data_IF_397047585099
#
_entry.id   IF_397047585099
#
_cell.length_a   1.000
_cell.length_b   1.000
_cell.length_c   1.000
_cell.angle_alpha   90.00
_cell.angle_beta   90.00
_cell.angle_gamma   90.00
#
_symmetry.space_group_name_H-M   'P 1'
#
loop_
_entity.id
_entity.type
_entity.pdbx_description
1 polymer ?
#
# COMPACT_ATOMS: atom_id res chain seq x y z
N UNK A 1 22.31 4.51 5.17
CA UNK A 1 20.71 4.66 6.10
C UNK A 1 20.37 3.27 6.96
N UNK A 2 20.17 1.96 5.76
CA UNK A 2 19.46 0.81 6.85
C UNK A 2 20.09 0.19 7.51
N UNK A 3 21.72 0.34 7.70
CA UNK A 3 22.70 -0.16 8.76
C UNK A 3 22.67 0.54 9.89
N UNK A 4 22.05 2.08 9.77
CA UNK A 4 21.72 2.73 10.87
C UNK A 4 20.99 2.68 11.66
N UNK A 5 19.52 2.04 11.33
CA UNK A 5 18.34 1.70 11.54
C UNK A 5 18.62 0.44 12.45
N UNK A 6 18.97 -0.68 11.92
CA UNK A 6 19.84 -1.58 12.56
C UNK A 6 20.86 -1.39 13.63
N UNK A 7 21.54 -0.42 13.54
CA UNK A 7 22.26 -0.38 15.04
C UNK A 7 21.77 0.39 16.33
N UNK A 8 20.31 0.33 16.18
CA UNK A 8 19.21 1.49 17.10
C UNK A 8 18.07 0.80 17.51
N UNK A 9 17.48 -0.01 16.63
CA UNK A 9 16.39 -0.73 17.10
C UNK A 9 16.05 -2.49 16.71
N UNK A 10 15.68 -3.54 17.36
CA UNK A 10 15.53 -4.49 17.38
C UNK A 10 14.68 -4.95 15.80
N UNK A 11 14.76 -4.12 15.09
CA UNK A 11 14.08 -4.66 13.46
C UNK A 11 15.04 -5.21 12.50
N UNK A 12 13.79 -6.21 12.32
CA UNK A 12 14.94 -6.44 10.79
C UNK A 12 15.02 -6.03 9.53
N UNK A 13 16.48 -6.76 9.00
CA UNK A 13 17.08 -5.85 7.94
C UNK A 13 15.71 -5.16 6.87
N UNK A 14 15.36 -6.22 6.41
CA UNK A 14 13.87 -5.82 5.30
C UNK A 14 13.08 -4.54 5.61
N UNK A 15 12.63 -4.61 7.14
CA UNK A 15 11.89 -3.56 7.56
C UNK A 15 12.74 -2.55 7.75
N UNK A 16 13.56 -2.47 8.29
CA UNK A 16 14.61 -1.27 8.34
C UNK A 16 14.80 -0.51 6.67
N UNK A 17 15.14 -1.55 5.84
CA UNK A 17 15.09 -0.86 4.40
C UNK A 17 13.98 -0.25 3.84
N UNK A 18 12.35 -0.57 3.84
CA UNK A 18 11.40 0.13 4.04
C UNK A 18 10.72 1.18 4.80
N UNK A 19 11.34 1.15 5.67
CA UNK A 19 11.25 2.73 6.42
C UNK A 19 12.64 3.92 6.05
N UNK A 20 13.46 3.38 5.52
CA UNK A 20 14.54 4.11 4.64
C UNK A 20 13.56 4.47 3.34
N UNK A 21 13.01 3.84 2.69
CA UNK A 21 12.50 4.30 1.44
C UNK A 21 11.15 4.76 1.83
N UNK A 22 10.59 4.87 2.77
CA UNK A 22 9.60 5.55 2.97
C UNK A 22 9.55 6.98 3.67
N UNK A 23 11.08 6.68 4.38
CA UNK A 23 11.35 8.39 4.55
C UNK A 23 12.31 9.18 3.31
N UNK A 24 12.18 9.16 2.03
CA UNK A 24 12.71 9.62 0.91
C UNK A 24 14.24 9.70 1.06
N UNK A 25 14.44 9.32 1.86
CA UNK A 25 16.23 9.60 2.39
C UNK A 25 16.44 10.43 3.51
N UNK A 26 15.60 11.01 4.60
CA UNK A 26 15.62 11.81 5.93
C UNK A 26 16.00 10.67 7.00
N UNK A 27 16.80 10.55 7.28
CA UNK A 27 17.16 9.76 9.28
C UNK A 27 16.03 10.36 10.24
N UNK A 28 15.79 11.53 10.12
CA UNK A 28 14.68 12.09 11.63
C UNK A 28 13.35 11.87 10.78
N UNK A 29 12.62 11.01 9.51
CA UNK A 29 11.64 10.83 9.28
C UNK A 29 11.44 9.57 9.37
N UNK A 30 12.75 8.62 9.19
CA UNK A 30 12.62 7.38 9.60
C UNK A 30 12.90 6.88 10.63
N UNK A 31 13.24 7.28 11.76
CA UNK A 31 13.10 7.34 13.45
C UNK A 31 11.57 7.81 13.88
N UNK A 32 10.83 8.48 13.03
CA UNK A 32 9.69 8.55 13.68
C UNK A 32 8.56 7.54 12.97
N UNK A 33 8.89 7.12 11.85
CA UNK A 33 8.21 5.77 11.18
C UNK A 33 8.41 4.74 11.97
N UNK A 34 8.80 4.27 12.89
CA UNK A 34 9.25 3.28 13.45
C UNK A 34 8.09 3.32 14.77
N UNK A 35 7.23 2.44 14.15
CA UNK A 35 5.57 2.27 15.03
C UNK A 35 4.37 3.45 14.53
N UNK A 36 4.71 3.55 13.22
CA UNK A 36 3.51 5.24 13.29
C UNK A 36 2.70 4.21 12.40
N UNK A 37 1.55 4.87 12.04
CA UNK A 37 0.28 4.67 11.45
C UNK A 37 0.61 4.50 10.11
N UNK A 38 1.68 4.73 9.37
CA UNK A 38 2.50 4.96 7.99
C UNK A 38 2.82 3.45 7.88
N UNK A 39 3.61 2.43 8.93
CA UNK A 39 3.86 1.76 9.15
C UNK A 39 3.13 0.58 9.14
N UNK A 40 1.76 0.88 10.05
CA UNK A 40 0.92 0.06 9.87
C UNK A 40 0.50 -0.23 8.15
N UNK A 41 -0.16 0.85 7.68
CA UNK A 41 -0.57 1.00 6.57
C UNK A 41 0.18 0.24 5.54
N UNK A 42 1.21 0.57 5.60
CA UNK A 42 2.33 -0.72 5.03
C UNK A 42 2.16 -1.93 4.75
N UNK A 43 2.11 -2.12 6.19
CA UNK A 43 1.93 -3.76 6.82
C UNK A 43 0.82 -4.29 6.28
N UNK A 44 -0.22 -3.46 6.44
CA UNK A 44 -1.81 -3.51 5.63
C UNK A 44 -1.65 -3.65 4.19
N UNK A 45 -1.31 -2.58 3.38
CA UNK A 45 -1.23 -2.67 2.18
C UNK A 45 -0.84 -3.96 1.69
N UNK A 46 0.89 -4.12 1.86
CA UNK A 46 1.44 -5.47 1.53
C UNK A 46 0.65 -7.04 1.93
N UNK A 47 0.30 -6.94 3.15
CA UNK A 47 -0.91 -8.06 3.32
C UNK A 47 -2.35 -8.32 2.40
N UNK A 48 -2.56 -7.18 1.68
CA UNK A 48 -3.48 -6.77 0.92
C UNK A 48 -3.35 -7.28 -0.76
N UNK A 49 -1.66 -7.10 -1.19
CA UNK A 49 -1.49 -7.31 -2.58
C UNK A 49 -0.48 -8.65 -2.58
N UNK A 50 -0.15 -9.31 -1.55
CA UNK A 50 0.76 -9.93 -1.42
C UNK A 50 -0.14 -11.71 -0.54
N UNK A 51 -0.73 -11.11 0.34
CA UNK A 51 -1.33 -12.65 0.86
C UNK A 51 -2.82 -13.69 0.51
N UNK A 52 -3.17 -14.20 0.60
CA UNK A 52 -4.09 -14.81 -0.28
C UNK A 52 -5.25 -14.30 -0.47
N UNK A 53 -5.75 -12.95 0.64
CA UNK A 53 -7.15 -12.73 0.08
C UNK A 53 -7.56 -11.34 0.95
N UNK A 54 -8.19 -10.72 0.86
CA UNK A 54 -8.24 -9.23 1.58
C UNK A 54 -9.93 -9.79 2.52
N UNK A 55 -9.58 -8.89 3.35
CA UNK A 55 -10.66 -9.34 4.76
C UNK A 55 -11.96 -8.27 4.20
N UNK A 56 -12.87 -8.64 4.16
CA UNK A 56 -14.05 -7.78 4.34
C UNK A 56 -14.23 -6.75 5.46
N UNK A 57 -14.09 -7.77 6.35
CA UNK A 57 -14.34 -6.96 7.76
C UNK A 57 -13.51 -6.09 7.80
N UNK A 58 -12.21 -6.20 7.67
CA UNK A 58 -10.81 -5.27 7.87
C UNK A 58 -10.87 -4.17 7.19
N UNK A 59 -10.96 -4.78 5.60
CA UNK A 59 -11.74 -3.63 4.73
C UNK A 59 -12.56 -2.37 5.29
N UNK A 60 -14.10 -2.91 5.47
CA UNK A 60 -14.65 -2.10 6.27
C UNK A 60 -14.36 -1.41 7.69
N UNK A 61 -13.86 -1.75 8.48
CA UNK A 61 -13.22 -0.86 9.43
C UNK A 61 -12.03 0.36 8.98
N UNK A 62 -11.33 -0.41 8.09
CA UNK A 62 -10.50 1.07 7.49
C UNK A 62 -10.71 1.92 6.90
N UNK A 63 -12.11 1.16 6.03
CA UNK A 63 -13.53 2.69 5.28
C UNK A 63 -13.90 3.50 6.41
N UNK A 64 -13.81 2.81 7.77
CA UNK A 64 -14.80 3.47 9.03
C UNK A 64 -13.75 4.47 9.15
N UNK A 65 -12.56 4.15 9.40
CA UNK A 65 -11.58 5.75 9.69
C UNK A 65 -11.17 6.62 8.80
N UNK A 66 -12.00 6.83 7.40
CA UNK A 66 -11.75 7.80 6.87
C UNK A 66 -12.81 8.84 6.69
N UNK A 67 -13.66 8.51 7.89
CA UNK A 67 -14.54 9.75 7.98
C UNK A 67 -13.78 10.90 9.37
N UNK A 68 -14.40 11.76 9.40
CA UNK A 68 -13.84 12.97 9.81
C UNK A 68 -12.78 13.81 9.77
N UNK A 69 -11.92 14.61 10.28
CA UNK A 69 -11.25 15.65 10.14
C UNK A 69 -9.98 15.33 9.37
N UNK A 70 -9.83 13.85 9.88
CA UNK A 70 -8.41 13.43 9.75
C UNK A 70 -8.25 12.29 8.72
N UNK A 71 -9.86 11.78 8.34
CA UNK A 71 -10.03 10.88 7.30
C UNK A 71 -9.33 11.00 6.04
N UNK A 72 -9.33 12.59 4.79
CA UNK A 72 -8.79 12.54 3.99
C UNK A 72 -7.11 11.67 4.41
N UNK A 73 -6.32 12.73 5.31
CA UNK A 73 -5.28 12.44 5.64
C UNK A 73 -5.00 10.98 5.71
N UNK A 74 -5.67 10.49 6.13
CA UNK A 74 -5.57 8.76 6.76
C UNK A 74 -6.12 7.74 5.05
N UNK A 75 -6.68 8.34 4.40
CA UNK A 75 -6.87 7.75 3.19
C UNK A 75 -5.98 8.12 2.25
N UNK A 76 -5.53 8.86 1.93
CA UNK A 76 -4.47 9.23 1.20
C UNK A 76 -2.95 8.35 1.44
N UNK A 77 -2.73 7.92 2.88
CA UNK A 77 -1.48 7.26 3.48
C UNK A 77 -1.55 5.84 3.02
N UNK A 78 -3.28 5.60 3.25
CA UNK A 78 -3.21 4.21 2.85
C UNK A 78 -3.25 4.02 1.58
N UNK A 79 -3.73 4.54 0.26
CA UNK A 79 -3.99 4.60 -0.71
C UNK A 79 -2.44 4.50 -1.32
N UNK A 80 -1.18 5.83 -0.93
CA UNK A 80 0.05 5.34 -0.92
C UNK A 80 0.81 4.40 -0.59
N UNK A 81 0.52 3.42 0.27
CA UNK A 81 1.19 2.75 0.62
C UNK A 81 0.68 1.07 -0.30
N UNK A 82 -0.84 1.60 -0.86
CA UNK A 82 -1.15 0.18 -1.50
C UNK A 82 -0.75 0.28 -3.14
N UNK A 83 -0.44 1.68 -3.44
CA UNK A 83 0.38 2.12 -5.00
C UNK A 83 1.59 1.69 -4.90
N UNK A 84 2.54 1.61 -3.46
CA UNK A 84 3.37 1.14 -3.50
C UNK A 84 3.99 -0.14 -3.45
N UNK A 85 3.13 -0.81 -2.49
CA UNK A 85 2.64 -2.54 -3.01
C UNK A 85 2.29 -2.82 -4.17
N UNK A 86 1.62 -2.74 -4.73
CA UNK A 86 1.68 -3.10 -6.24
C UNK A 86 2.17 -2.87 -7.59
N UNK A 87 3.29 -1.16 -7.24
CA UNK A 87 4.19 -1.44 -7.94
C UNK A 87 5.96 -1.79 -8.05
N UNK A 88 5.86 -2.36 -6.49
CA UNK A 88 6.41 -3.04 -5.66
C UNK A 88 6.25 -4.72 -6.42
N UNK A 89 5.20 -5.17 -6.80
CA UNK A 89 4.63 -6.26 -6.73
C UNK A 89 5.06 -6.63 -8.24
N UNK A 90 4.31 -5.54 -9.45
CA UNK A 90 4.70 -5.08 -10.55
C UNK A 90 6.18 -5.46 -10.85
N UNK A 91 7.32 -4.73 -10.36
CA UNK A 91 8.42 -4.72 -10.42
C UNK A 91 9.13 -6.08 -10.42
N UNK A 92 8.67 -7.21 -9.58
CA UNK A 92 8.95 -8.03 -8.84
C UNK A 92 8.64 -9.41 -9.76
N UNK A 93 7.55 -9.71 -10.63
CA UNK A 93 6.82 -10.18 -10.96
C UNK A 93 7.57 -10.30 -12.47
N UNK A 94 7.61 -11.75 -13.05
CA UNK A 94 7.99 -12.20 -14.31
C UNK A 94 6.94 -11.70 -15.71
N UNK A 95 8.03 -11.09 -16.61
CA UNK A 95 7.67 -10.63 -17.60
C UNK A 95 5.91 -10.52 -18.22
N UNK A 96 5.07 -11.36 -17.75
CA UNK A 96 3.72 -11.44 -18.54
C UNK A 96 2.85 -11.37 -16.82
N UNK A 97 2.98 -11.40 -15.76
CA UNK A 97 2.62 -11.05 -14.73
C UNK A 97 2.51 -10.00 -14.76
N UNK A 98 3.99 -8.81 -14.33
CA UNK A 98 4.33 -8.01 -14.18
C UNK A 98 3.31 -6.19 -15.06
N UNK A 99 2.68 -7.47 -16.25
CA UNK A 99 2.28 -6.11 -17.11
C UNK A 99 0.94 -6.03 -16.44
N UNK A 100 -0.03 -7.04 -16.11
CA UNK A 100 -1.20 -6.76 -15.20
C UNK A 100 -1.08 -5.71 -13.72
N UNK A 101 0.13 -6.28 -13.30
CA UNK A 101 0.38 -5.72 -12.31
C UNK A 101 0.38 -4.33 -12.33
N UNK A 102 1.35 -4.01 -13.36
CA UNK A 102 1.76 -2.37 -13.80
C UNK A 102 0.76 -1.68 -14.19
N UNK A 103 -0.56 -1.52 -15.10
CA UNK A 103 -1.51 -1.28 -15.70
C UNK A 103 -2.78 -0.97 -14.63
N UNK A 104 -2.96 -2.01 -13.49
CA UNK A 104 -3.09 -1.82 -12.19
C UNK A 104 -2.43 -0.26 -11.18
N UNK A 105 -1.52 -0.64 -11.43
CA UNK A 105 -0.12 0.35 -10.48
C UNK A 105 -0.66 1.90 -11.42
N UNK A 106 -0.82 2.24 -12.67
CA UNK A 106 -1.00 2.91 -13.24
C UNK A 106 -2.62 3.69 -12.93
N UNK A 107 -3.47 2.77 -12.84
CA UNK A 107 -4.76 3.12 -12.69
C UNK A 107 -4.67 3.62 -11.67
N UNK A 108 -4.18 2.98 -10.35
CA UNK A 108 -4.69 3.58 -8.62
C UNK A 108 -3.81 4.58 -8.46
N UNK A 109 -2.82 4.78 -9.01
CA UNK A 109 -1.87 6.47 -8.85
C UNK A 109 -2.75 7.62 -9.81
N UNK A 110 -3.86 7.34 -10.12
CA UNK A 110 -4.81 8.73 -10.14
C UNK A 110 -5.65 8.72 -9.49
N UNK A 111 -5.95 7.76 -8.51
CA UNK A 111 -7.14 7.61 -7.94
C UNK A 111 -7.70 8.62 -6.83
N UNK A 112 -6.34 8.72 -5.68
CA UNK A 112 -6.21 9.57 -5.08
C UNK A 112 -6.83 11.43 -5.13
N UNK A 113 -5.99 11.52 -6.47
CA UNK A 113 -6.52 12.88 -7.03
C UNK A 113 -7.99 13.02 -7.64
N UNK A 114 -8.49 12.41 -7.85
CA UNK A 114 -9.31 12.12 -8.54
C UNK A 114 -10.66 12.34 -7.50
N UNK A 115 -9.99 11.50 -6.84
CA UNK A 115 -11.00 11.50 -5.71
C UNK A 115 -11.15 13.09 -5.33
N UNK A 116 -10.25 13.78 -4.79
CA UNK A 116 -10.01 14.81 -4.14
C UNK A 116 -10.79 15.99 -4.88
N UNK A 117 -10.56 15.69 -6.09
CA UNK A 117 -11.46 16.73 -7.20
C UNK A 117 -12.72 16.42 -7.20
N UNK A 118 -13.15 15.35 -6.96
CA UNK A 118 -14.86 15.49 -7.40
C UNK A 118 -15.67 14.94 -6.13
N UNK A 119 -14.43 15.12 -4.46
CA UNK A 119 -15.37 14.74 -3.75
C UNK A 119 -15.44 13.11 -3.93
N UNK A 120 -15.54 11.99 -4.39
CA UNK A 120 -15.98 11.06 -4.27
C UNK A 120 -15.92 10.02 -2.87
N UNK A 121 -16.80 9.35 -2.68
CA UNK A 121 -16.08 8.39 -1.17
C UNK A 121 -15.37 7.80 -0.92
N UNK A 122 -14.52 7.61 -0.08
CA UNK A 122 -12.96 7.44 -0.14
C UNK A 122 -13.63 5.63 0.45
N UNK A 123 -14.37 5.44 0.80
CA UNK A 123 -14.45 4.01 1.30
C UNK A 123 -14.96 2.83 0.13
N UNK A 124 -15.64 3.66 -0.59
CA UNK A 124 -16.19 2.83 -2.11
C UNK A 124 -14.91 3.37 -2.95
N UNK A 125 -14.53 3.75 -3.11
CA UNK A 125 -13.00 4.11 -4.06
C UNK A 125 -11.96 2.96 -3.14
N UNK A 126 -12.01 2.86 -1.63
CA UNK A 126 -10.61 1.75 -1.58
C UNK A 126 -10.99 0.61 -1.95
N UNK A 127 -12.54 0.43 -1.54
CA UNK A 127 -13.51 -0.82 -2.08
C UNK A 127 -13.07 -1.07 -3.61
N UNK A 128 -13.41 -0.41 -4.44
CA UNK A 128 -12.71 -0.43 -6.07
C UNK A 128 -11.64 -0.99 -6.46
N UNK A 129 -10.67 -0.28 -5.21
CA UNK A 129 -8.94 -0.51 -5.34
C UNK A 129 -8.87 -2.23 -5.04
N UNK A 130 -9.15 -2.36 -4.46
CA UNK A 130 -9.18 -3.64 -3.85
C UNK A 130 -9.74 -4.83 -4.02
N UNK A 131 -11.34 -4.59 -4.60
CA UNK A 131 -11.38 -5.85 -5.81
C UNK A 131 -10.57 -5.59 -7.06
N UNK A 132 -10.39 -4.64 -7.66
CA UNK A 132 -9.18 -4.45 -8.98
C UNK A 132 -7.92 -5.47 -8.26
N UNK A 133 -7.49 -5.44 -7.14
CA UNK A 133 -6.10 -6.16 -6.80
C UNK A 133 -6.71 -7.12 -6.34
N UNK A 134 -7.88 -7.68 -6.01
CA UNK A 134 -7.99 -9.21 -5.93
C UNK A 134 -8.17 -9.87 -7.44
N UNK A 135 -8.56 -8.98 -8.53
CA UNK A 135 -8.74 -9.45 -9.87
C UNK A 135 -7.26 -9.73 -10.79
N UNK A 136 -6.68 -9.49 -10.36
CA UNK A 136 -5.51 -8.97 -10.65
C UNK A 136 -4.47 -9.89 -10.25
N UNK A 137 -4.72 -10.33 -8.67
CA UNK A 137 -4.31 -11.77 -8.26
C UNK A 137 -4.62 -12.98 -8.72
N UNK A 138 -6.29 -12.94 -9.11
CA UNK A 138 -6.51 -14.01 -9.84
C UNK A 138 -6.16 -14.52 -11.04
N UNK A 139 -5.95 -13.51 -11.79
CA UNK A 139 -5.55 -13.79 -13.34
C UNK A 139 -4.51 -13.81 -13.11
N UNK A 140 -3.30 -13.48 -12.77
CA UNK A 140 -1.98 -14.08 -12.63
C UNK A 140 -1.96 -15.51 -12.04
N UNK A 141 -2.33 -15.54 -10.85
CA UNK A 141 -2.42 -17.13 -10.14
C UNK A 141 -3.27 -18.31 -11.44
N UNK A 142 -3.77 -17.99 -11.89
CA UNK A 142 -4.82 -18.71 -13.43
C UNK A 142 -3.77 -18.84 -14.70
N UNK A 143 -2.72 -17.84 -14.39
CA UNK A 143 -1.62 -18.54 -15.71
C UNK A 143 -0.58 -18.91 -15.13
N UNK A 144 -0.13 -19.80 -14.02
CA UNK A 144 1.20 -20.00 -13.32
C UNK A 144 0.73 -21.46 -13.17
N UNK A 145 -0.55 -21.68 -13.26
CA UNK A 145 -1.17 -23.12 -12.63
C UNK A 145 -1.21 -23.70 -14.45
#
# INVERSE_FOLDING_TARGET
>A
MAQLILSRSDIEADEAARIAAMAAGSPGAALGLSGGPALEADRLARRWVDGDGIDRAEQLSIADSFRGAEGPARFDMVMDRLIAAVKTRALSSDAGQGSDWADLWSRLAELPDRTAAINLDRGDVLAGALADVARVKRMTSSRAA
#
